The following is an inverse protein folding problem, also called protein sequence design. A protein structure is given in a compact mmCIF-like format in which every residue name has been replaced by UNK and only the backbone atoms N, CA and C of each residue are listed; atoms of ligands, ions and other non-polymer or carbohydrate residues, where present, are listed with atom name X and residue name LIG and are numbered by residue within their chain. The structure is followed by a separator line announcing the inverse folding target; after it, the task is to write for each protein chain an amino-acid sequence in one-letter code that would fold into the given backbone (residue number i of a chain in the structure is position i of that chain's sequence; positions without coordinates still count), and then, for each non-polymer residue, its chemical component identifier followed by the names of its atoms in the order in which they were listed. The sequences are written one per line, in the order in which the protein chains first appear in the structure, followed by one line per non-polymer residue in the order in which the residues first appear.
data_IF_058846862884
#
_entry.id   IF_058846862884
#
_cell.length_a   1.000
_cell.length_b   1.000
_cell.length_c   1.000
_cell.angle_alpha   90.00
_cell.angle_beta   90.00
_cell.angle_gamma   90.00
#
_symmetry.space_group_name_H-M   'P 1'
#
loop_
_entity.id
_entity.type
_entity.pdbx_description
1 polymer ?
#
# COMPACT_ATOMS: atom_id res chain seq x y z
N UNK A 1 -19.10 -9.46 -22.55
CA UNK A 1 -18.54 -10.35 -22.16
C UNK A 1 -17.83 -9.97 -21.10
N UNK A 2 -18.19 -10.60 -19.86
CA UNK A 2 -17.73 -9.58 -18.52
C UNK A 2 -16.77 -10.66 -18.06
N UNK A 3 -15.69 -10.38 -17.49
CA UNK A 3 -14.56 -10.83 -17.01
C UNK A 3 -13.91 -10.54 -15.86
N UNK A 4 -15.28 -9.85 -15.33
CA UNK A 4 -14.62 -8.88 -13.53
C UNK A 4 -15.35 -10.18 -12.51
N UNK A 5 -16.24 -11.05 -12.63
CA UNK A 5 -16.33 -12.04 -11.84
C UNK A 5 -15.54 -12.81 -10.84
N UNK A 6 -13.92 -13.11 -11.61
CA UNK A 6 -13.13 -14.07 -11.02
C UNK A 6 -11.53 -13.10 -10.18
N UNK A 7 -11.62 -12.30 -10.23
CA UNK A 7 -10.96 -12.01 -9.24
C UNK A 7 -10.79 -10.23 -8.66
N UNK A 8 -11.48 -10.85 -7.22
CA UNK A 8 -11.97 -10.11 -6.06
C UNK A 8 -10.06 -9.44 -5.33
N UNK A 9 -10.20 -7.98 -5.73
CA UNK A 9 -8.79 -6.78 -5.69
C UNK A 9 -8.63 -7.12 -4.59
N UNK A 10 -7.09 -7.42 -4.38
CA UNK A 10 -6.73 -7.90 -2.85
C UNK A 10 -6.42 -9.51 -2.28
N UNK A 11 -6.84 -9.95 -2.80
CA UNK A 11 -7.06 -12.13 -2.56
C UNK A 11 -5.91 -12.28 -3.66
N UNK A 12 -4.26 -11.91 -2.91
CA UNK A 12 -3.21 -12.47 -3.66
C UNK A 12 -3.12 -13.59 -2.72
N UNK A 13 -3.08 -15.16 -3.01
CA UNK A 13 -2.48 -16.36 -2.25
C UNK A 13 -3.70 -16.87 -1.33
N UNK A 14 -3.68 -18.05 -0.75
CA UNK A 14 -4.40 -18.76 0.09
C UNK A 14 -3.03 -18.48 1.50
N UNK A 15 -3.69 -18.09 2.51
CA UNK A 15 -2.79 -17.90 3.65
C UNK A 15 -3.73 -19.69 4.16
N UNK A 16 -2.74 -20.73 4.25
CA UNK A 16 -3.16 -21.59 5.07
C UNK A 16 -4.47 -21.92 5.28
N UNK A 17 -5.16 -22.82 5.85
CA UNK A 17 -6.40 -23.30 6.44
C UNK A 17 -7.40 -21.89 6.59
N UNK A 18 -8.21 -21.67 5.39
CA UNK A 18 -8.98 -20.71 5.02
C UNK A 18 -8.96 -19.45 5.99
N UNK A 19 -8.09 -19.13 6.40
CA UNK A 19 -7.71 -17.67 6.56
C UNK A 19 -7.98 -16.44 4.98
N UNK A 20 -8.70 -15.43 4.84
CA UNK A 20 -8.38 -14.70 3.45
C UNK A 20 -7.54 -13.20 4.45
N UNK A 21 -6.41 -13.42 3.76
CA UNK A 21 -5.82 -12.07 4.12
C UNK A 21 -4.91 -11.26 3.18
N UNK A 22 -4.91 -10.18 3.42
CA UNK A 22 -4.44 -9.09 2.35
C UNK A 22 -2.72 -9.18 2.66
N UNK A 23 -2.05 -8.81 1.26
CA UNK A 23 -1.10 -8.72 1.18
C UNK A 23 -0.95 -7.19 1.42
N UNK A 24 0.60 -6.13 1.73
CA UNK A 24 0.24 -4.75 1.85
C UNK A 24 -0.28 -3.95 0.27
N UNK A 25 0.38 -4.22 -0.57
CA UNK A 25 -0.19 -4.18 -1.91
C UNK A 25 -2.02 -4.16 -1.83
N UNK A 26 -2.12 -5.50 -1.51
CA UNK A 26 -3.77 -6.05 -1.70
C UNK A 26 -4.66 -5.35 -1.20
N UNK A 27 -4.46 -5.07 0.51
CA UNK A 27 -5.04 -4.21 1.36
C UNK A 27 -5.31 -2.46 0.36
N UNK A 28 -4.16 -2.20 0.27
CA UNK A 28 -4.42 -0.23 -0.67
C UNK A 28 -5.52 -0.51 -1.82
N UNK A 29 -5.02 -2.43 -2.51
CA UNK A 29 -5.63 -2.28 -3.55
C UNK A 29 -6.99 -2.25 -3.46
N UNK A 30 -7.83 -3.03 -2.38
CA UNK A 30 -8.95 -2.89 -2.23
C UNK A 30 -9.76 -2.17 -1.75
N UNK A 31 -8.97 -1.47 -0.79
CA UNK A 31 -9.50 -0.31 -0.25
C UNK A 31 -9.46 0.77 -1.19
N UNK A 32 -8.80 1.01 -2.24
CA UNK A 32 -9.19 1.84 -3.41
C UNK A 32 -10.41 1.49 -3.97
N UNK A 33 -10.23 0.16 -4.65
CA UNK A 33 -11.08 -0.16 -5.67
C UNK A 33 -12.26 0.47 -4.85
N UNK A 34 -12.68 0.29 -3.53
CA UNK A 34 -13.97 0.49 -2.78
C UNK A 34 -14.55 1.70 -3.58
N UNK A 35 -13.47 3.05 -3.55
CA UNK A 35 -13.64 4.15 -4.41
C UNK A 35 -13.63 4.08 -5.73
N UNK A 36 -13.80 3.09 -6.35
CA UNK A 36 -13.73 3.08 -7.69
C UNK A 36 -12.49 3.67 -7.67
N UNK A 37 -11.17 3.52 -7.91
CA UNK A 37 -9.80 3.89 -8.25
C UNK A 37 -8.86 3.01 -8.56
N UNK A 38 -8.40 2.97 -9.42
CA UNK A 38 -7.55 2.02 -9.92
C UNK A 38 -6.09 2.21 -9.39
N UNK A 39 -5.52 1.21 -8.37
CA UNK A 39 -3.65 2.05 -8.09
C UNK A 39 -2.84 1.02 -8.49
N UNK A 40 -2.76 -0.41 -9.05
CA UNK A 40 -1.86 -0.87 -9.29
C UNK A 40 -1.73 -2.59 -8.13
N UNK A 41 -1.65 -2.95 -8.60
CA UNK A 41 -1.63 -4.65 -7.75
C UNK A 41 -0.29 -5.32 -7.39
N UNK A 42 0.71 -4.09 -7.43
CA UNK A 42 1.68 -4.51 -6.30
C UNK A 42 2.62 -3.21 -5.83
N UNK A 43 3.12 -2.79 -4.20
CA UNK A 43 3.29 -1.79 -3.98
C UNK A 43 4.22 -0.41 -4.87
N UNK A 44 5.19 -1.80 -5.58
CA UNK A 44 5.93 -1.05 -6.71
C UNK A 44 5.45 -0.41 -7.68
N UNK A 45 4.21 -0.85 -8.40
CA UNK A 45 3.13 -0.29 -9.44
C UNK A 45 2.54 0.24 -8.86
N UNK A 46 1.73 0.55 -7.72
CA UNK A 46 1.28 1.54 -6.83
C UNK A 46 1.91 3.35 -6.76
N UNK A 47 3.36 3.09 -6.13
CA UNK A 47 4.21 3.94 -6.07
C UNK A 47 4.68 5.05 -7.49
N UNK A 48 4.84 3.75 -8.70
CA UNK A 48 5.60 4.52 -9.62
C UNK A 48 4.12 5.05 -10.69
N UNK A 49 3.22 4.62 -10.42
CA UNK A 49 1.56 5.23 -11.12
C UNK A 49 1.41 6.32 -10.54
N UNK A 50 1.84 6.61 -9.30
CA UNK A 50 1.53 8.06 -8.70
C UNK A 50 3.10 8.88 -8.33
N UNK A 51 4.11 8.26 -9.09
CA UNK A 51 5.29 9.02 -8.55
C UNK A 51 5.12 10.11 -8.95
N UNK A 52 4.18 10.91 -10.04
CA UNK A 52 4.25 12.40 -10.07
C UNK A 52 3.39 13.04 -9.05
N UNK A 53 2.53 12.84 -8.28
CA UNK A 53 1.76 13.29 -6.95
C UNK A 53 2.62 13.14 -5.84
N UNK A 54 4.00 12.97 -5.36
CA UNK A 54 4.49 13.01 -4.31
C UNK A 54 3.63 13.84 -3.16
N UNK A 55 4.13 12.96 -2.27
CA UNK A 55 3.75 13.94 -0.87
C UNK A 55 4.44 14.47 0.08
N UNK A 56 4.36 15.61 0.51
CA UNK A 56 6.08 15.59 1.71
C UNK A 56 5.29 15.15 3.25
N UNK A 57 6.05 14.49 3.86
CA UNK A 57 5.69 14.12 5.16
C UNK A 57 4.42 14.82 5.94
N UNK A 58 4.91 16.18 6.06
CA UNK A 58 4.25 17.27 6.73
C UNK A 58 3.17 17.53 6.11
N UNK A 59 2.16 17.55 4.62
CA UNK A 59 1.17 17.07 3.94
C UNK A 59 0.45 16.05 3.63
N UNK A 60 0.42 15.20 4.46
CA UNK A 60 0.35 14.01 4.48
C UNK A 60 -0.83 13.97 4.74
N UNK A 61 -2.44 13.44 4.24
CA UNK A 61 -3.52 13.57 4.28
C UNK A 61 -4.30 12.04 4.22
N UNK A 62 -5.68 11.97 4.87
CA UNK A 62 -5.99 10.31 4.52
C UNK A 62 -6.53 9.86 3.38
N UNK A 63 -5.89 8.81 3.34
CA UNK A 63 -5.82 8.39 1.91
C UNK A 63 -4.51 8.51 1.11
N UNK A 64 -3.50 8.87 1.30
CA UNK A 64 -1.90 8.98 1.11
C UNK A 64 -1.89 7.16 1.61
N UNK A 65 -0.86 7.31 0.15
CA UNK A 65 -0.09 5.83 0.06
C UNK A 65 1.43 5.78 0.67
N UNK A 66 1.69 5.20 1.78
CA UNK A 66 2.97 5.31 2.07
C UNK A 66 3.66 4.75 2.10
N UNK A 67 5.18 4.37 1.62
CA UNK A 67 5.76 3.01 1.11
C UNK A 67 7.51 3.27 1.73
N UNK A 68 8.11 1.94 2.07
CA UNK A 68 9.13 1.66 2.36
C UNK A 68 9.99 0.74 1.27
N UNK A 69 11.72 0.97 1.48
CA UNK A 69 12.32 -0.09 0.62
C UNK A 69 12.60 -1.29 1.37
N UNK A 70 13.47 -2.42 0.73
CA UNK A 70 14.23 -3.29 1.85
C UNK A 70 15.34 -2.96 2.35
N UNK A 71 15.46 -1.80 2.45
CA UNK A 71 16.93 -1.07 3.69
C UNK A 71 18.05 -1.65 2.77
N UNK A 72 18.13 -1.56 1.70
CA UNK A 72 19.34 -1.64 1.14
C UNK A 72 19.87 -0.27 0.58
N UNK A 73 21.76 0.01 0.59
CA UNK A 73 22.18 0.93 -0.09
C UNK A 73 21.93 2.45 -1.56
N UNK A 74 21.59 0.99 -2.19
CA UNK A 74 20.50 1.74 -3.34
C UNK A 74 19.42 1.93 -3.69
N UNK A 75 18.47 2.75 -2.39
CA UNK A 75 17.07 2.53 -2.68
C UNK A 75 16.30 3.11 -3.93
N UNK A 76 15.77 2.29 -5.19
CA UNK A 76 15.39 2.29 -6.25
C UNK A 76 13.80 2.09 -6.11
N UNK A 77 12.95 2.94 -6.85
CA UNK A 77 11.89 2.28 -6.58
C UNK A 77 11.22 0.91 -6.61
N UNK A 78 12.48 -0.06 -7.63
CA UNK A 78 12.29 -1.46 -7.57
C UNK A 78 12.79 -2.01 -6.07
N UNK A 79 12.98 -1.44 -4.90
CA UNK A 79 13.30 -1.91 -3.63
C UNK A 79 12.28 -1.67 -3.10
N UNK A 80 11.12 -1.23 -3.42
CA UNK A 80 9.72 -0.89 -2.84
C UNK A 80 9.45 -2.27 -1.96
N UNK A 81 9.28 -2.72 -0.84
CA UNK A 81 9.17 -4.38 -0.65
C UNK A 81 7.19 -3.96 0.17
N UNK A 82 6.91 -2.71 0.85
CA UNK A 82 5.76 -2.58 1.77
C UNK A 82 4.97 -1.43 1.18
N UNK A 83 3.88 -1.53 1.47
CA UNK A 83 2.74 0.07 1.59
C UNK A 83 1.80 0.05 2.22
N UNK A 84 1.71 1.32 2.88
CA UNK A 84 0.18 1.15 4.10
C UNK A 84 -0.45 2.78 3.74
N UNK A 85 -1.85 2.49 4.20
CA UNK A 85 -2.76 3.39 3.86
C UNK A 85 -2.52 4.66 5.05
N UNK A 86 -2.21 6.10 5.12
CA UNK A 86 -2.43 6.83 5.84
C UNK A 86 -3.92 7.28 5.97
N UNK A 87 -3.90 7.34 7.33
CA UNK A 87 -5.62 7.85 7.46
C UNK A 87 -5.40 9.07 8.89
N UNK A 88 -4.43 9.62 8.67
CA UNK A 88 -4.52 10.88 9.91
C UNK A 88 -4.00 10.41 11.18
N UNK A 89 -3.81 11.63 11.64
CA UNK A 89 -3.72 11.93 13.35
C UNK A 89 -1.79 10.79 13.49
N UNK A 90 -1.09 10.92 12.35
CA UNK A 90 0.38 10.29 12.49
C UNK A 90 0.08 8.44 12.31
N UNK A 91 -1.17 8.14 12.02
CA UNK A 91 -1.74 6.89 11.99
C UNK A 91 -1.59 6.30 10.13
N UNK A 92 -1.37 4.64 10.34
CA UNK A 92 -1.54 4.30 9.07
C UNK A 92 -2.36 2.67 9.67
N UNK A 93 -3.11 2.54 8.56
CA UNK A 93 -3.52 0.83 8.27
C UNK A 93 -2.57 0.07 7.26
N UNK A 94 -2.11 -1.19 7.69
CA UNK A 94 -1.09 -2.13 7.02
C UNK A 94 -1.34 -3.11 7.27
N UNK A 95 -1.23 -3.98 6.17
CA UNK A 95 -0.93 -5.81 6.60
C UNK A 95 0.75 -5.79 6.56
N UNK A 96 1.16 -6.22 7.67
CA UNK A 96 2.24 -5.93 7.62
C UNK A 96 3.27 -6.92 6.93
N UNK A 97 2.86 -8.25 7.20
CA UNK A 97 3.41 -9.19 6.05
C UNK A 97 2.38 -10.17 5.40
N UNK A 98 2.48 -11.03 4.43
CA UNK A 98 1.98 -11.60 3.98
C UNK A 98 0.77 -12.60 5.29
N UNK A 99 -0.41 -12.53 5.04
CA UNK A 99 -0.96 -13.43 6.24
C UNK A 99 -1.08 -12.97 7.25
N UNK A 100 -0.78 -11.91 7.43
CA UNK A 100 -1.19 -11.41 9.22
C UNK A 100 -2.05 -10.26 9.03
N UNK A 101 -2.32 -10.24 10.02
CA UNK A 101 -3.61 -9.42 10.36
C UNK A 101 -3.34 -7.98 10.07
N UNK A 102 -4.50 -7.44 9.10
CA UNK A 102 -4.76 -5.49 8.99
C UNK A 102 -4.53 -5.11 10.65
N UNK A 103 -3.78 -4.52 10.95
CA UNK A 103 -3.82 -3.36 12.19
C UNK A 103 -3.65 -1.65 11.60
N UNK A 104 -4.34 -0.95 13.00
CA UNK A 104 -4.08 0.38 12.85
C UNK A 104 -2.30 0.56 13.08
N UNK A 105 -0.98 1.48 12.79
CA UNK A 105 -0.05 1.24 13.25
C UNK A 105 0.65 2.57 13.27
N UNK A 106 1.56 3.07 13.87
CA UNK A 106 2.31 4.85 13.53
C UNK A 106 2.58 4.61 12.38
N UNK A 107 2.49 5.78 11.80
CA UNK A 107 3.19 5.86 10.47
C UNK A 107 4.73 6.39 10.62
N UNK A 108 4.93 5.37 9.81
CA UNK A 108 6.70 5.03 10.44
C UNK A 108 7.47 5.97 9.47
N UNK A 109 7.16 7.04 9.08
CA UNK A 109 8.41 8.54 8.41
C UNK A 109 9.18 8.32 8.55
N UNK A 110 9.33 8.20 9.92
CA UNK A 110 11.03 8.56 10.44
C UNK A 110 12.00 7.16 10.22
N UNK A 111 11.41 6.34 9.76
CA UNK A 111 12.58 4.75 9.32
C UNK A 111 14.06 4.99 8.46
N UNK A 112 14.39 4.52 8.72
CA UNK A 112 15.62 4.55 7.54
C UNK A 112 15.02 4.36 6.30
N UNK A 113 13.92 3.24 6.35
CA UNK A 113 13.56 2.44 5.03
C UNK A 113 12.26 3.30 4.41
N UNK A 114 11.76 4.61 4.98
CA UNK A 114 10.45 4.76 4.16
C UNK A 114 11.39 5.89 3.13
N UNK A 115 10.53 5.57 1.90
CA UNK A 115 11.07 5.01 0.38
C UNK A 115 10.02 6.70 -0.16
N UNK A 116 8.56 7.11 0.60
CA UNK A 116 8.19 8.17 0.37
C UNK A 116 6.44 8.13 0.43
N UNK A 117 5.81 9.24 0.35
CA UNK A 117 4.46 9.13 -0.14
C UNK A 117 3.65 9.36 -1.58
N UNK A 118 2.92 9.12 -2.04
CA UNK A 118 2.32 9.72 -2.92
C UNK A 118 0.51 9.81 -2.85
N UNK A 119 -0.48 10.55 -3.70
CA UNK A 119 -1.59 11.11 -3.45
C UNK A 119 -2.56 10.53 -4.53
N UNK A 120 -3.29 9.18 -4.40
CA UNK A 120 -4.14 8.90 -5.79
C UNK A 120 -4.88 9.68 -6.40
N UNK A 121 -5.80 10.08 -5.24
CA UNK A 121 -6.53 11.14 -5.29
C UNK A 121 -6.26 12.34 -6.33
N UNK A 122 -5.28 13.14 -6.72
CA UNK A 122 -4.63 14.57 -7.05
C UNK A 122 -5.48 14.93 -8.15
#
# INVERSE_FOLDING_TARGET
MGWWRQQRPGLRHPAGRGVWGFDCSGLTEYAYAQAGIRIGGTSREQYNRFSGNRVAVGDLQPGDLLFWDDGRANPTSGAIVHVALYIGGGQMVEAPDRGQTVRISSARTSSSTYFGAVRPTG
#
